data_IF_881276231934
#
_entry.id   IF_881276231934
#
_cell.length_a   1.000
_cell.length_b   1.000
_cell.length_c   1.000
_cell.angle_alpha   90.00
_cell.angle_beta   90.00
_cell.angle_gamma   90.00
#
_symmetry.space_group_name_H-M   'P 1'
#
loop_
_entity.id
_entity.type
_entity.pdbx_description
1 polymer ?
#
# COMPACT_ATOMS: atom_id res chain seq x y z
N UNK A 1 -21.73 -8.70 6.23
CA UNK A 1 -23.28 -8.17 5.99
C UNK A 1 -23.07 -6.40 5.95
N UNK A 2 -22.71 -6.05 7.36
CA UNK A 2 -23.19 -4.51 7.32
C UNK A 2 -22.31 -4.01 6.27
N UNK A 3 -21.58 -3.66 5.61
CA UNK A 3 -20.58 -3.14 5.00
C UNK A 3 -21.73 -3.21 3.69
N UNK A 4 -22.16 -4.56 3.02
CA UNK A 4 -23.48 -4.24 2.45
C UNK A 4 -24.91 -3.23 2.08
N UNK A 5 -25.33 -3.75 3.93
CA UNK A 5 -26.22 -2.98 4.27
C UNK A 5 -25.90 -1.64 3.66
N UNK A 6 -24.97 -1.14 4.08
CA UNK A 6 -24.26 0.57 4.03
C UNK A 6 -24.20 0.95 2.41
N UNK A 7 -24.40 -0.20 1.47
CA UNK A 7 -24.07 0.20 0.54
C UNK A 7 -22.24 0.49 0.09
N UNK A 8 -21.18 0.13 0.63
CA UNK A 8 -20.23 0.34 0.76
C UNK A 8 -19.63 -0.65 -0.03
N UNK A 9 -19.79 -1.93 0.25
CA UNK A 9 -19.57 -2.95 -0.62
C UNK A 9 -20.73 -4.18 -1.14
N UNK A 10 -21.20 -4.30 -2.18
CA UNK A 10 -21.91 -5.03 -2.70
C UNK A 10 -22.06 -6.63 -2.92
N UNK A 11 -20.89 -6.64 -3.01
CA UNK A 11 -20.45 -7.94 -3.06
C UNK A 11 -19.87 -8.74 -2.03
N UNK A 12 -19.72 -8.51 -0.87
CA UNK A 12 -18.65 -9.20 0.26
C UNK A 12 -18.59 -10.36 0.28
N UNK A 13 -20.07 -11.16 -0.11
CA UNK A 13 -20.28 -12.63 -0.46
C UNK A 13 -18.82 -13.70 -1.19
N UNK A 14 -18.49 -12.47 -1.71
CA UNK A 14 -17.59 -13.31 -3.21
C UNK A 14 -16.40 -13.34 -2.44
N UNK A 15 -15.51 -12.90 -1.62
CA UNK A 15 -14.53 -12.90 -0.77
C UNK A 15 -14.03 -14.49 -0.86
N UNK A 16 -15.52 -15.04 -0.60
CA UNK A 16 -15.29 -16.93 0.05
C UNK A 16 -14.62 -17.75 -1.58
N UNK A 17 -14.82 -16.98 -2.43
CA UNK A 17 -14.61 -17.33 -3.77
C UNK A 17 -13.28 -16.78 -4.10
N UNK A 18 -12.66 -16.03 -3.82
CA UNK A 18 -11.14 -15.68 -4.06
C UNK A 18 -10.08 -16.35 -2.88
N UNK A 19 -8.93 -16.60 -3.88
CA UNK A 19 -7.83 -17.10 -3.57
C UNK A 19 -6.71 -16.23 -3.26
N UNK A 20 -5.40 -16.00 -2.47
CA UNK A 20 -4.71 -15.14 -2.04
C UNK A 20 -3.35 -16.03 -1.96
N UNK A 21 -2.42 -15.64 -2.63
CA UNK A 21 -1.10 -16.50 -2.85
C UNK A 21 -0.39 -15.69 -1.45
N UNK A 22 0.44 -15.68 -0.24
CA UNK A 22 1.00 -14.95 0.94
C UNK A 22 2.56 -15.42 0.70
N UNK A 23 3.45 -15.12 -0.06
CA UNK A 23 4.77 -15.00 0.02
C UNK A 23 5.84 -14.44 1.28
N UNK A 24 6.37 -15.46 2.12
CA UNK A 24 6.87 -14.64 3.34
C UNK A 24 5.56 -14.51 4.54
N UNK A 25 5.97 -15.02 5.23
CA UNK A 25 4.64 -15.53 6.42
C UNK A 25 5.68 -14.73 7.67
N UNK A 26 6.26 -13.69 7.83
CA UNK A 26 6.75 -12.97 8.97
C UNK A 26 6.02 -11.98 9.29
N UNK A 27 6.88 -10.82 9.72
CA UNK A 27 5.76 -9.27 10.61
C UNK A 27 4.81 -9.35 9.44
N UNK A 28 4.52 -9.31 8.48
CA UNK A 28 3.80 -8.31 7.93
C UNK A 28 2.85 -9.49 6.98
N UNK A 29 3.41 -10.36 6.14
CA UNK A 29 2.30 -11.33 5.89
C UNK A 29 1.88 -12.60 6.75
N UNK A 30 2.13 -12.48 8.08
CA UNK A 30 1.15 -13.41 8.91
C UNK A 30 0.41 -12.67 9.60
N UNK A 31 0.38 -11.41 9.62
CA UNK A 31 -0.58 -10.23 9.97
C UNK A 31 -1.52 -10.25 8.69
N UNK A 32 -1.07 -9.95 7.68
CA UNK A 32 -2.18 -9.89 6.29
C UNK A 32 -2.85 -11.06 6.39
N UNK A 33 -2.28 -12.58 6.20
CA UNK A 33 -3.14 -13.73 6.48
C UNK A 33 -4.16 -13.30 7.45
N UNK A 34 -3.55 -13.48 9.10
CA UNK A 34 -4.88 -13.47 9.72
C UNK A 34 -5.99 -12.23 9.69
N UNK A 35 -5.60 -11.01 9.02
CA UNK A 35 -6.70 -9.85 8.49
C UNK A 35 -7.66 -11.03 7.45
N UNK A 36 -6.94 -11.41 6.61
CA UNK A 36 -7.46 -11.93 5.50
C UNK A 36 -8.19 -13.23 5.76
N UNK A 37 -8.09 -13.71 6.28
CA UNK A 37 -8.68 -14.94 7.43
C UNK A 37 -10.09 -14.72 8.06
N UNK A 38 -9.83 -13.49 8.69
CA UNK A 38 -11.01 -12.88 9.71
C UNK A 38 -12.27 -12.11 8.69
N UNK A 39 -11.25 -11.48 7.47
CA UNK A 39 -12.22 -11.54 6.61
C UNK A 39 -13.56 -12.14 5.87
N UNK A 40 -12.91 -13.74 6.08
CA UNK A 40 -13.48 -15.24 5.39
C UNK A 40 -13.46 -14.70 3.83
N UNK A 41 -11.96 -14.78 3.41
CA UNK A 41 -11.17 -15.29 2.37
C UNK A 41 -11.43 -16.89 2.08
N UNK A 42 -11.59 -17.12 0.96
CA UNK A 42 -12.32 -18.71 0.64
C UNK A 42 -10.60 -19.71 0.69
N UNK A 43 -9.56 -19.13 0.36
CA UNK A 43 -8.36 -19.87 0.14
C UNK A 43 -7.09 -19.22 0.89
N UNK A 44 -6.27 -19.56 1.55
CA UNK A 44 -4.77 -18.77 1.39
C UNK A 44 -4.15 -19.78 1.05
N UNK A 45 -2.94 -19.32 0.29
CA UNK A 45 -1.78 -20.58 -0.18
C UNK A 45 -0.41 -19.61 0.49
N UNK A 46 0.36 -20.71 1.78
CA UNK A 46 0.94 -19.67 2.25
C UNK A 46 2.62 -20.38 1.75
N UNK A 47 3.26 -19.61 1.50
CA UNK A 47 4.83 -19.96 1.04
C UNK A 47 6.24 -19.15 2.29
N UNK A 48 6.76 -19.72 2.77
CA UNK A 48 8.14 -19.73 3.66
C UNK A 48 8.67 -20.98 3.80
N UNK A 49 10.14 -20.63 4.09
CA UNK A 49 10.91 -21.93 4.41
C UNK A 49 11.28 -21.88 6.07
N UNK A 50 10.96 -20.28 6.40
CA UNK A 50 12.17 -20.57 8.08
C UNK A 50 11.12 -21.30 8.91
N UNK A 51 11.90 -21.03 10.23
CA UNK A 51 10.99 -21.69 11.75
C UNK A 51 10.89 -20.56 12.41
N UNK A 52 9.61 -21.03 13.34
CA UNK A 52 9.15 -19.68 14.28
C UNK A 52 10.34 -19.58 15.35
N UNK A 53 11.36 -18.68 15.47
CA UNK A 53 12.25 -18.12 16.66
C UNK A 53 11.93 -17.18 17.61
N UNK A 54 12.32 -17.41 18.60
CA UNK A 54 12.43 -16.62 19.65
C UNK A 54 12.62 -15.15 19.64
N UNK A 55 13.41 -14.97 18.84
CA UNK A 55 12.88 -13.56 18.11
C UNK A 55 12.36 -12.95 17.24
N UNK A 56 11.44 -13.65 16.94
CA UNK A 56 10.28 -12.97 16.16
C UNK A 56 8.78 -12.90 17.63
N UNK A 57 9.62 -13.09 18.62
CA UNK A 57 7.93 -12.45 19.11
C UNK A 57 8.18 -10.75 19.81
N UNK A 58 8.80 -10.31 19.24
CA UNK A 58 8.79 -8.65 18.83
C UNK A 58 7.80 -8.23 17.03
N UNK A 59 7.18 -9.76 16.87
CA UNK A 59 6.53 -9.12 15.94
C UNK A 59 4.83 -9.23 16.79
N UNK A 60 3.88 -9.35 15.39
CA UNK A 60 2.80 -9.45 16.02
C UNK A 60 2.53 -10.88 15.28
N UNK A 61 1.33 -11.68 15.67
CA UNK A 61 1.30 -13.32 15.45
C UNK A 61 1.44 -14.23 16.13
N UNK A 62 3.06 -14.89 15.78
CA UNK A 62 3.45 -16.20 16.70
C UNK A 62 3.59 -15.70 17.69
N UNK A 63 3.43 -17.13 18.55
CA UNK A 63 3.19 -17.28 20.28
C UNK A 63 4.95 -18.04 20.76
N UNK A 64 5.38 -17.81 21.97
CA UNK A 64 6.46 -18.38 22.12
C UNK A 64 6.10 -20.01 21.99
N UNK A 65 5.09 -20.38 22.25
CA UNK A 65 4.74 -21.98 22.04
C UNK A 65 5.03 -22.98 20.99
N UNK A 66 5.18 -22.10 19.96
CA UNK A 66 5.28 -22.31 18.11
C UNK A 66 7.11 -22.41 18.12
N UNK A 67 7.72 -21.94 18.58
CA UNK A 67 8.89 -21.92 18.29
C UNK A 67 9.43 -22.92 17.94
N UNK A 68 10.51 -23.59 16.95
CA UNK A 68 11.20 -24.53 16.23
C UNK A 68 9.74 -24.84 15.11
N UNK A 69 8.86 -24.60 15.47
CA UNK A 69 7.82 -25.07 14.56
C UNK A 69 8.21 -24.26 13.13
N UNK A 70 7.40 -25.20 11.77
CA UNK A 70 7.69 -24.22 10.50
C UNK A 70 6.25 -23.11 10.62
N UNK A 71 7.08 -21.69 10.11
CA UNK A 71 6.54 -20.46 10.20
C UNK A 71 4.80 -21.04 9.89
N UNK A 72 4.66 -21.57 8.02
CA UNK A 72 4.04 -21.99 7.34
C UNK A 72 2.63 -22.94 7.98
N UNK A 73 3.16 -23.77 8.75
CA UNK A 73 2.18 -24.48 9.64
C UNK A 73 2.26 -24.19 10.93
N UNK A 74 2.82 -23.47 11.85
CA UNK A 74 2.15 -22.89 12.85
C UNK A 74 1.26 -21.58 12.38
N UNK A 75 1.34 -20.94 10.93
CA UNK A 75 0.20 -20.20 10.51
C UNK A 75 -0.05 -20.72 10.52
N UNK A 76 -0.93 -21.54 9.48
CA UNK A 76 -2.21 -22.48 8.63
C UNK A 76 -2.77 -23.32 10.32
N UNK A 77 -2.14 -23.80 11.50
CA UNK A 77 -3.18 -24.23 12.41
C UNK A 77 -3.71 -23.07 13.39
N UNK A 78 -2.96 -21.99 13.30
CA UNK A 78 -3.66 -21.01 14.47
C UNK A 78 -4.37 -20.08 13.25
N UNK A 79 -4.20 -19.60 11.95
CA UNK A 79 -5.79 -19.45 11.42
C UNK A 79 -6.90 -20.21 11.36
N UNK A 80 -6.68 -21.52 10.75
CA UNK A 80 -7.61 -22.89 11.08
C UNK A 80 -8.23 -22.19 11.94
N UNK A 81 -7.66 -21.90 13.34
CA UNK A 81 -8.26 -21.90 14.60
C UNK A 81 -9.52 -20.90 14.27
N UNK A 82 -9.08 -19.70 13.91
CA UNK A 82 -9.22 -18.76 14.03
C UNK A 82 -10.75 -18.37 13.08
N UNK A 83 -10.69 -18.91 11.62
CA UNK A 83 -12.19 -19.51 11.06
C UNK A 83 -11.43 -20.52 9.85
N UNK A 84 -12.39 -21.69 10.38
CA UNK A 84 -12.24 -23.19 9.86
C UNK A 84 -12.86 -22.83 8.71
N UNK A 85 -13.40 -22.37 7.91
CA UNK A 85 -13.91 -22.33 6.84
C UNK A 85 -13.39 -21.57 5.78
N UNK A 86 -11.58 -21.07 6.37
CA UNK A 86 -11.24 -20.79 5.42
C UNK A 86 -10.45 -22.12 4.73
N UNK A 87 -9.96 -22.52 3.41
CA UNK A 87 -8.89 -23.11 3.14
C UNK A 87 -7.44 -22.96 3.41
N UNK A 88 -6.60 -23.32 3.55
CA UNK A 88 -5.32 -23.22 3.93
C UNK A 88 -4.17 -24.32 3.22
N UNK A 89 -3.51 -23.90 2.21
CA UNK A 89 -2.33 -24.66 1.98
C UNK A 89 -1.21 -24.27 1.88
N UNK A 90 0.06 -24.69 2.28
CA UNK A 90 1.18 -24.56 3.04
C UNK A 90 2.03 -25.54 2.20
N UNK A 91 3.03 -24.14 1.69
CA UNK A 91 4.39 -24.52 1.05
C UNK A 91 5.27 -24.14 1.87
N UNK A 92 5.93 -25.31 2.48
CA UNK A 92 7.61 -24.93 3.55
C UNK A 92 9.07 -24.96 2.67
N UNK A 93 8.94 -24.06 1.76
CA UNK A 93 10.30 -24.24 1.02
C UNK A 93 10.84 -22.78 0.26
N UNK A 94 12.33 -22.67 0.16
CA UNK A 94 12.94 -21.26 -0.45
C UNK A 94 12.02 -21.12 -2.11
N UNK A 95 11.09 -20.28 -2.40
CA UNK A 95 10.52 -20.15 -3.65
C UNK A 95 12.19 -19.48 -4.49
N UNK A 96 13.14 -19.16 -4.23
CA UNK A 96 14.56 -18.91 -4.83
C UNK A 96 15.50 -19.98 -5.66
N UNK A 97 14.93 -21.15 -5.34
CA UNK A 97 15.91 -22.00 -5.46
C UNK A 97 15.06 -23.00 -6.79
N UNK A 98 15.94 -23.46 -8.32
CA UNK A 98 15.52 -23.59 -9.27
C UNK A 98 14.79 -24.62 -9.46
N UNK A 99 13.97 -25.47 -8.53
CA UNK A 99 13.66 -26.84 -8.09
C UNK A 99 12.06 -26.21 -7.64
N UNK A 100 12.15 -25.30 -6.53
CA UNK A 100 10.99 -24.72 -5.79
C UNK A 100 10.51 -23.47 -6.84
N UNK A 101 11.11 -22.89 -7.71
CA UNK A 101 10.16 -22.41 -8.10
C UNK A 101 9.62 -22.43 -9.41
N UNK A 102 9.95 -23.56 -9.96
CA UNK A 102 8.65 -24.02 -11.06
C UNK A 102 7.98 -24.65 -10.39
N UNK A 103 7.81 -25.29 -9.01
CA UNK A 103 6.29 -25.53 -8.43
C UNK A 103 5.92 -24.32 -8.05
N UNK A 104 6.36 -23.16 -7.64
CA UNK A 104 5.67 -22.30 -6.74
C UNK A 104 5.09 -21.61 -8.46
N UNK A 105 5.65 -21.39 -9.46
CA UNK A 105 5.14 -20.92 -10.71
C UNK A 105 3.71 -21.47 -10.75
N UNK A 106 3.90 -23.15 -10.75
CA UNK A 106 2.34 -24.12 -10.98
C UNK A 106 1.30 -23.82 -9.92
N UNK A 107 1.52 -23.97 -8.73
CA UNK A 107 0.81 -24.06 -7.66
C UNK A 107 0.26 -22.47 -7.59
N UNK A 108 1.16 -20.77 -8.15
CA UNK A 108 -0.13 -19.90 -7.90
C UNK A 108 -0.69 -19.65 -9.44
N UNK A 109 -0.22 -20.65 -10.81
CA UNK A 109 -1.14 -20.61 -11.71
C UNK A 109 -2.57 -21.62 -11.68
N UNK A 110 -2.60 -22.66 -11.00
CA UNK A 110 -3.59 -23.67 -11.05
C UNK A 110 -3.85 -24.07 -9.44
N UNK A 111 -3.92 -23.55 -8.10
CA UNK A 111 -3.96 -24.03 -7.31
C UNK A 111 -5.23 -22.92 -6.35
N UNK A 112 -5.92 -22.39 -7.52
CA UNK A 112 -7.03 -21.50 -6.89
C UNK A 112 -8.44 -22.50 -6.65
N UNK A 113 -9.26 -22.01 -6.16
CA UNK A 113 -10.45 -23.01 -5.37
C UNK A 113 -11.22 -23.41 -7.16
N UNK A 114 -11.16 -22.81 -8.18
CA UNK A 114 -11.17 -22.69 -8.94
C UNK A 114 -10.85 -23.75 -10.35
N UNK A 115 -9.47 -24.27 -9.59
CA UNK A 115 -8.35 -24.91 -10.22
C UNK A 115 -8.04 -24.10 -11.77
N UNK A 116 -7.56 -22.60 -10.97
CA UNK A 116 -7.18 -21.71 -12.00
C UNK A 116 -5.94 -21.35 -11.24
N UNK A 117 -5.67 -19.93 -12.13
CA UNK A 117 -4.76 -19.05 -11.58
C UNK A 117 -4.70 -18.19 -9.87
N UNK A 118 -4.12 -17.98 -8.88
CA UNK A 118 -5.00 -17.33 -8.00
C UNK A 118 -5.30 -15.94 -8.14
N UNK A 119 -6.45 -15.64 -7.60
CA UNK A 119 -6.89 -13.85 -7.68
C UNK A 119 -5.66 -12.90 -7.54
N UNK A 120 -4.84 -13.05 -6.32
CA UNK A 120 -4.08 -12.20 -5.79
C UNK A 120 -2.31 -12.87 -5.43
N UNK A 121 -1.51 -12.68 -5.70
CA UNK A 121 -0.27 -12.91 -4.79
C UNK A 121 0.44 -11.34 -4.14
N UNK A 122 0.79 -11.99 -2.68
CA UNK A 122 0.89 -10.87 -1.58
C UNK A 122 2.40 -11.05 -1.33
N UNK A 123 3.88 -10.49 -1.60
CA UNK A 123 4.79 -10.80 -1.56
C UNK A 123 5.08 -9.77 -0.31
N UNK A 124 5.30 -10.73 0.87
CA UNK A 124 5.38 -9.86 2.57
C UNK A 124 6.90 -10.51 2.90
N UNK A 125 8.04 -10.92 1.23
CA UNK A 125 9.53 -11.36 1.73
C UNK A 125 10.61 -9.78 2.45
N UNK A 126 11.15 -9.67 3.24
CA UNK A 126 12.46 -9.24 3.22
C UNK A 126 13.71 -9.34 2.57
N UNK A 127 13.73 -9.87 1.34
CA UNK A 127 15.23 -10.07 0.51
C UNK A 127 14.61 -9.66 -0.45
N UNK A 128 15.63 -8.90 -1.32
CA UNK A 128 15.39 -8.96 -2.71
C UNK A 128 15.57 -9.82 -3.71
N UNK A 129 16.42 -11.11 -3.57
CA UNK A 129 16.24 -11.85 -4.57
C UNK A 129 14.47 -12.61 -4.74
N UNK A 130 13.87 -12.83 -3.30
CA UNK A 130 12.49 -13.46 -3.49
C UNK A 130 11.52 -12.55 -4.17
N UNK A 131 11.88 -10.54 -4.03
CA UNK A 131 11.38 -10.53 -4.60
C UNK A 131 11.52 -10.14 -6.26
N UNK A 132 12.80 -10.18 -6.29
CA UNK A 132 12.93 -10.94 -7.48
C UNK A 132 11.86 -11.98 -8.47
N UNK A 133 12.12 -12.78 -7.40
CA UNK A 133 11.62 -14.31 -8.37
C UNK A 133 10.32 -13.99 -8.60
N UNK A 134 9.52 -13.10 -7.53
CA UNK A 134 7.93 -13.03 -7.52
C UNK A 134 7.89 -12.12 -8.53
N UNK A 135 8.77 -11.12 -9.12
CA UNK A 135 8.48 -10.85 -10.04
C UNK A 135 8.82 -11.17 -11.28
N UNK A 136 9.79 -11.89 -11.52
CA UNK A 136 9.82 -12.84 -13.05
C UNK A 136 8.18 -13.80 -12.96
N UNK A 137 8.09 -14.38 -11.69
CA UNK A 137 7.12 -15.49 -11.75
C UNK A 137 5.75 -14.47 -12.44
N UNK A 138 5.05 -13.70 -11.71
CA UNK A 138 4.19 -12.58 -11.92
C UNK A 138 4.56 -12.02 -13.05
N UNK A 139 5.53 -12.08 -13.35
CA UNK A 139 5.41 -11.22 -15.45
C UNK A 139 5.45 -12.12 -16.13
N UNK A 140 5.69 -13.32 -15.92
CA UNK A 140 5.46 -14.66 -16.93
C UNK A 140 4.54 -14.91 -17.29
N UNK A 141 3.84 -14.93 -15.64
CA UNK A 141 2.21 -15.41 -15.61
C UNK A 141 1.68 -14.40 -16.02
N UNK A 142 1.45 -13.28 -16.18
CA UNK A 142 0.63 -12.82 -16.37
C UNK A 142 -0.46 -12.31 -15.10
N UNK A 143 0.47 -12.50 -13.75
CA UNK A 143 -0.11 -12.71 -12.38
C UNK A 143 -0.02 -10.81 -11.48
N UNK A 144 -1.28 -10.74 -11.24
CA UNK A 144 -1.22 -9.48 -10.15
C UNK A 144 -0.69 -9.66 -8.88
N UNK A 145 0.11 -8.40 -8.90
CA UNK A 145 0.19 -8.82 -7.27
C UNK A 145 0.52 -7.93 -6.69
N UNK A 146 0.78 -7.45 -5.06
CA UNK A 146 1.16 -7.08 -4.38
C UNK A 146 2.58 -7.01 -4.11
N UNK A 147 3.62 -5.69 -4.02
CA UNK A 147 4.89 -5.80 -3.43
C UNK A 147 4.48 -4.84 -2.04
N UNK A 148 5.02 -5.51 -0.56
CA UNK A 148 5.11 -5.02 0.39
C UNK A 148 6.48 -4.89 1.16
N UNK A 149 7.11 -3.75 1.65
CA UNK A 149 8.37 -3.70 2.17
C UNK A 149 8.16 -2.65 3.52
N UNK A 150 8.90 -3.27 4.51
CA UNK A 150 9.04 -2.27 6.04
C UNK A 150 10.83 -2.33 5.97
N UNK A 151 11.40 -0.90 5.62
CA UNK A 151 12.77 -0.62 6.18
C UNK A 151 13.11 -1.11 7.77
N UNK A 152 14.62 -1.21 7.25
CA UNK A 152 15.68 -1.94 7.85
C UNK A 152 15.56 -1.18 9.43
N UNK A 153 15.77 -0.20 9.84
CA UNK A 153 15.29 1.16 10.73
C UNK A 153 13.50 0.99 11.42
N UNK A 154 12.94 0.24 11.08
CA UNK A 154 11.27 0.20 10.95
C UNK A 154 10.60 1.33 10.98
N UNK A 155 11.27 2.50 11.21
CA UNK A 155 9.85 3.60 10.85
C UNK A 155 9.45 4.07 9.43
N UNK A 156 9.66 3.26 8.64
CA UNK A 156 9.00 3.54 7.17
C UNK A 156 8.30 1.89 6.51
N UNK A 157 7.67 2.02 5.77
CA UNK A 157 6.83 0.91 4.62
C UNK A 157 6.31 1.63 3.83
N UNK A 158 5.92 0.46 2.82
CA UNK A 158 5.19 0.67 1.75
C UNK A 158 4.28 -0.65 1.06
N UNK A 159 3.47 -0.06 0.04
CA UNK A 159 2.96 -1.65 -0.62
C UNK A 159 3.02 -1.14 -2.10
N UNK A 160 2.92 -1.26 -3.08
CA UNK A 160 3.00 -1.33 -4.36
C UNK A 160 2.33 -2.60 -5.25
N UNK A 161 0.70 -1.98 -5.72
CA UNK A 161 0.25 -3.10 -6.86
C UNK A 161 0.89 -2.85 -8.19
N UNK A 162 1.12 -3.91 -8.50
CA UNK A 162 1.70 -4.44 -9.81
C UNK A 162 0.91 -5.21 -10.57
N UNK A 163 0.69 -4.35 -12.21
CA UNK A 163 0.25 -4.92 -12.65
C UNK A 163 0.61 -5.10 -14.41
N UNK A 164 1.44 -6.31 -14.70
CA UNK A 164 2.11 -6.78 -15.29
C UNK A 164 1.76 -5.85 -17.13
N UNK A 165 2.48 -5.43 -17.44
CA UNK A 165 2.85 -4.22 -18.51
C UNK A 165 2.12 -2.70 -18.50
N UNK A 166 0.78 -3.00 -17.36
CA UNK A 166 0.28 -1.42 -16.94
C UNK A 166 1.06 -0.68 -16.09
N UNK A 167 1.50 -1.47 -15.10
CA UNK A 167 2.76 -0.55 -14.23
C UNK A 167 3.76 -0.96 -13.86
N UNK A 168 5.07 -0.41 -13.27
CA UNK A 168 6.28 -0.72 -13.35
C UNK A 168 6.40 -1.66 -12.32
N UNK A 169 6.82 -2.77 -12.75
CA UNK A 169 7.26 -4.17 -12.13
C UNK A 169 8.75 -3.51 -11.27
N UNK A 170 9.18 -4.72 -10.45
CA UNK A 170 9.96 -4.45 -9.19
C UNK A 170 11.17 -4.28 -10.22
N UNK A 171 11.37 -4.90 -11.09
CA UNK A 171 12.69 -4.56 -11.72
C UNK A 171 12.83 -3.42 -12.60
N UNK A 172 11.74 -2.46 -13.16
CA UNK A 172 11.56 -1.42 -13.92
C UNK A 172 12.62 -0.40 -12.78
N UNK A 173 12.22 -0.19 -11.40
CA UNK A 173 12.71 0.92 -11.05
C UNK A 173 13.15 -0.24 -9.71
N UNK A 174 14.51 -0.76 -9.86
CA UNK A 174 14.66 -1.92 -8.47
C UNK A 174 15.85 -0.59 -7.46
N UNK A 175 15.45 -0.62 -5.89
CA UNK A 175 16.27 -0.22 -5.09
C UNK A 175 17.76 -0.21 -5.32
N UNK A 176 18.34 0.74 -5.27
CA UNK A 176 20.08 1.58 -5.28
C UNK A 176 20.66 0.04 -5.46
N UNK A 177 20.67 -0.63 -4.54
CA UNK A 177 21.37 -1.88 -4.13
C UNK A 177 21.28 -2.94 -5.08
N UNK A 178 20.01 -2.90 -5.19
CA UNK A 178 19.91 -3.94 -6.32
C UNK A 178 20.40 -3.79 -7.59
N UNK A 179 20.06 -2.34 -8.23
CA UNK A 179 20.63 -1.56 -9.40
C UNK A 179 22.17 -1.81 -9.39
N UNK A 180 22.98 -1.52 -8.12
CA UNK A 180 24.37 -1.50 -8.13
C UNK A 180 25.12 -3.20 -8.04
N UNK A 181 24.32 -3.95 -8.00
CA UNK A 181 24.58 -5.49 -7.78
C UNK A 181 25.47 -5.80 -6.85
N UNK A 182 25.02 -4.91 -5.71
CA UNK A 182 25.68 -4.93 -4.39
C UNK A 182 24.89 -6.42 -3.66
N UNK A 183 25.57 -7.10 -2.98
CA UNK A 183 25.02 -8.39 -2.40
C UNK A 183 24.82 -7.89 -1.32
N UNK A 184 23.37 -8.45 -0.89
CA UNK A 184 22.59 -7.80 0.14
C UNK A 184 22.72 -8.42 1.56
N UNK A 185 23.70 -9.52 1.20
CA UNK A 185 24.36 -10.02 2.55
C UNK A 185 25.88 -9.10 2.79
N UNK A 186 26.09 -8.38 1.77
CA UNK A 186 27.20 -7.16 2.19
C UNK A 186 26.50 -6.49 3.33
N UNK A 187 25.49 -5.67 2.93
CA UNK A 187 24.80 -5.13 4.03
C UNK A 187 24.17 -4.86 5.35
N UNK A 188 24.18 -6.11 5.51
CA UNK A 188 23.82 -6.35 6.97
C UNK A 188 25.13 -5.97 7.97
N UNK A 189 24.74 -5.37 8.68
CA UNK A 189 25.69 -5.37 9.58
C UNK A 189 25.72 -6.17 10.99
N UNK A 190 27.26 -7.02 10.94
CA UNK A 190 27.29 -7.94 11.48
C UNK A 190 26.68 -7.78 13.30
N UNK A 191 25.73 -8.76 13.82
CA UNK A 191 25.29 -8.17 14.91
C UNK A 191 23.84 -7.54 15.24
N UNK A 192 23.48 -6.80 13.78
CA UNK A 192 22.35 -5.99 13.47
C UNK A 192 21.19 -6.83 13.23
N UNK A 193 19.99 -7.23 13.88
CA UNK A 193 19.00 -7.39 12.93
C UNK A 193 18.28 -6.39 12.73
N UNK A 194 17.19 -6.65 11.45
CA UNK A 194 16.75 -5.39 10.82
C UNK A 194 15.41 -5.33 12.07
N UNK A 195 15.45 -4.11 12.75
CA UNK A 195 14.93 -3.38 13.48
C UNK A 195 13.30 -3.90 13.19
N UNK A 196 12.50 -4.61 14.30
CA UNK A 196 11.48 -4.96 13.75
C UNK A 196 10.35 -4.15 14.59
N UNK A 197 9.61 -2.88 14.37
CA UNK A 197 8.88 -2.14 15.38
C UNK A 197 6.74 -3.31 15.01
N UNK A 198 6.34 -3.80 15.72
CA UNK A 198 5.11 -4.47 15.31
C UNK A 198 4.48 -3.65 14.95
N UNK A 199 4.15 -2.39 15.50
CA UNK A 199 2.78 -0.99 14.81
C UNK A 199 2.89 -0.96 13.25
N UNK A 200 4.45 -1.09 13.00
CA UNK A 200 4.81 -0.49 11.42
C UNK A 200 4.59 -1.53 10.76
N UNK A 201 5.07 -2.80 10.97
CA UNK A 201 4.37 -3.89 10.03
C UNK A 201 2.63 -4.46 10.41
N UNK A 202 2.23 -3.60 11.20
CA UNK A 202 0.62 -4.03 11.26
C UNK A 202 -0.23 -3.09 10.41
N UNK A 203 0.73 -1.49 10.46
CA UNK A 203 -0.33 -0.45 10.08
C UNK A 203 0.65 -0.95 8.11
N UNK A 204 1.61 -1.39 8.00
CA UNK A 204 2.42 -1.96 6.15
C UNK A 204 1.41 -3.21 6.09
N UNK A 205 0.33 -4.10 6.44
CA UNK A 205 -0.32 -5.32 6.69
C UNK A 205 -1.76 -4.60 6.08
N UNK A 206 -2.09 -3.32 7.29
CA UNK A 206 -3.30 -2.84 7.35
C UNK A 206 -3.63 -2.56 6.05
N UNK A 207 -2.67 -1.58 5.38
CA UNK A 207 -2.74 -0.80 3.91
C UNK A 207 -3.19 -2.38 3.08
N UNK A 208 -2.18 -3.18 2.46
CA UNK A 208 -1.98 -4.32 2.06
C UNK A 208 -3.14 -4.74 2.15
N UNK A 209 -3.73 -5.11 3.27
CA UNK A 209 -4.78 -6.10 2.95
C UNK A 209 -6.11 -5.16 3.05
N UNK A 210 -6.44 -4.28 3.03
CA UNK A 210 -7.90 -3.00 2.44
C UNK A 210 -6.90 -3.44 0.59
N UNK A 211 -6.01 -2.81 0.47
CA UNK A 211 -6.08 -2.45 -0.97
C UNK A 211 -6.28 -3.84 -1.50
N UNK A 212 -6.17 -4.73 -0.96
CA UNK A 212 -6.24 -6.07 -1.62
C UNK A 212 -7.77 -6.42 -1.53
N UNK A 213 -8.26 -6.12 -0.40
CA UNK A 213 -9.95 -5.90 -0.26
C UNK A 213 -10.49 -5.16 -1.80
N UNK A 214 -10.18 -4.07 -1.53
CA UNK A 214 -10.82 -3.24 -2.23
C UNK A 214 -10.31 -3.61 -4.12
N UNK A 215 -9.46 -4.09 -4.16
CA UNK A 215 -9.31 -4.48 -5.61
C UNK A 215 -10.19 -6.02 -5.77
N UNK A 216 -10.17 -6.65 -4.90
CA UNK A 216 -11.04 -8.22 -4.46
C UNK A 216 -12.41 -7.95 -5.10
N UNK A 217 -12.93 -7.18 -4.01
CA UNK A 217 -14.34 -6.55 -4.50
C UNK A 217 -14.88 -5.98 -4.84
N UNK A 218 -13.52 -5.09 -5.65
CA UNK A 218 -14.50 -3.58 -6.74
C UNK A 218 -15.13 -2.56 -6.34
N UNK A 219 -14.44 -2.68 -4.65
CA UNK A 219 -15.11 -0.63 -4.37
C UNK A 219 -13.38 0.12 -3.87
N UNK A 220 -13.78 1.20 -3.59
CA UNK A 220 -12.69 2.24 -3.88
C UNK A 220 -11.99 2.14 -4.72
N UNK A 221 -10.83 2.81 -4.49
CA UNK A 221 -10.09 3.33 -5.61
C UNK A 221 -9.05 2.09 -4.62
N UNK A 222 -8.45 1.54 -5.47
CA UNK A 222 -6.94 0.98 -5.51
C UNK A 222 -5.66 1.94 -5.65
N UNK A 223 -4.92 1.87 -4.55
CA UNK A 223 -3.82 2.43 -4.15
C UNK A 223 -2.41 1.63 -5.26
N UNK A 224 -1.65 2.46 -5.95
CA UNK A 224 -0.56 1.80 -6.54
C UNK A 224 0.73 1.76 -6.33
N UNK A 225 0.56 2.72 -5.36
CA UNK A 225 1.77 2.55 -4.59
C UNK A 225 1.42 3.73 -3.05
N UNK A 226 1.47 3.14 -1.93
CA UNK A 226 1.77 3.78 -0.73
C UNK A 226 2.24 3.91 0.12
N UNK A 227 2.97 4.75 0.69
CA UNK A 227 4.30 4.74 1.28
C UNK A 227 3.69 4.77 2.55
N UNK A 228 4.53 5.29 3.38
CA UNK A 228 4.50 5.18 4.98
C UNK A 228 5.59 5.84 5.78
N UNK A 229 5.94 6.48 6.25
CA UNK A 229 7.09 7.39 6.96
C UNK A 229 6.11 7.54 8.67
N UNK A 230 6.69 7.14 9.84
CA UNK A 230 5.89 6.94 10.96
C UNK A 230 6.98 7.59 11.53
N UNK A 231 7.70 8.69 11.36
CA UNK A 231 8.56 9.57 12.07
C UNK A 231 7.66 11.11 11.93
N UNK A 232 6.89 11.01 10.99
CA UNK A 232 6.49 11.89 10.24
C UNK A 232 4.87 12.54 9.36
N UNK A 233 4.27 10.92 9.83
CA UNK A 233 2.76 10.60 9.71
C UNK A 233 2.89 10.92 8.29
N UNK A 234 3.81 10.92 7.49
CA UNK A 234 3.21 11.19 6.22
C UNK A 234 3.01 9.80 5.37
N UNK A 235 1.79 10.02 4.15
CA UNK A 235 1.63 9.12 3.44
C UNK A 235 1.39 9.42 1.71
N UNK A 236 3.21 9.21 1.06
CA UNK A 236 2.99 9.41 -0.02
C UNK A 236 2.75 8.08 -1.08
N UNK A 237 1.57 8.99 -1.89
CA UNK A 237 0.61 8.07 -2.99
C UNK A 237 0.89 8.46 -4.12
N UNK A 238 1.75 7.07 -5.13
CA UNK A 238 1.90 7.47 -6.39
C UNK A 238 1.65 6.28 -7.63
N UNK A 239 1.83 7.02 -8.92
CA UNK A 239 1.57 5.81 -10.02
C UNK A 239 3.14 5.80 -10.59
N UNK A 240 3.98 4.70 -10.59
CA UNK A 240 5.57 4.65 -11.37
C UNK A 240 5.26 3.66 -12.52
N UNK A 241 5.60 4.38 -13.58
CA UNK A 241 4.77 3.77 -15.24
C UNK A 241 6.06 2.68 -15.47
N UNK A 242 6.11 1.98 -16.06
CA UNK A 242 6.63 0.61 -16.93
C UNK A 242 8.05 1.43 -17.60
N UNK A 243 8.95 0.42 -17.28
CA UNK A 243 10.24 1.45 -17.92
C UNK A 243 10.63 0.62 -19.31
N UNK A 244 10.59 0.77 -20.77
CA UNK A 244 10.79 -0.13 -21.86
C UNK A 244 11.76 -0.40 -21.94
N UNK A 245 12.76 -0.39 -21.22
CA UNK A 245 14.29 -0.67 -21.28
C UNK A 245 14.55 -1.75 -19.86
N UNK A 246 13.17 -2.20 -19.29
CA UNK A 246 13.66 -3.74 -18.35
C UNK A 246 14.73 -4.00 -18.49
N UNK A 247 14.98 -4.56 -17.75
CA UNK A 247 16.10 -6.09 -17.71
C UNK A 247 15.14 -6.82 -17.85
N UNK A 248 13.82 -7.58 -17.07
CA UNK A 248 12.95 -8.20 -16.96
C UNK A 248 12.46 -8.58 -18.58
N UNK A 249 12.52 -9.34 -19.52
CA UNK A 249 11.88 -9.87 -20.54
C UNK A 249 10.50 -9.72 -20.70
N UNK A 250 9.58 -10.58 -19.99
CA UNK A 250 8.68 -10.81 -19.43
C UNK A 250 7.98 -9.43 -19.35
N UNK A 251 8.46 -8.59 -18.48
CA UNK A 251 7.97 -7.28 -18.25
C UNK A 251 7.84 -6.53 -19.61
N UNK A 252 8.78 -6.47 -20.57
CA UNK A 252 8.72 -5.80 -21.74
C UNK A 252 7.98 -6.45 -22.75
N UNK A 253 7.78 -7.47 -22.65
CA UNK A 253 6.49 -8.37 -23.67
C UNK A 253 5.24 -8.25 -22.76
N UNK A 254 5.47 -8.06 -21.56
CA UNK A 254 3.75 -7.54 -21.24
C UNK A 254 3.10 -5.96 -21.37
N UNK A 255 4.07 -5.08 -21.32
CA UNK A 255 4.32 -3.82 -21.91
C UNK A 255 3.75 -3.88 -23.48
N UNK A 256 4.38 -4.79 -24.04
CA UNK A 256 4.12 -4.50 -25.57
C UNK A 256 2.00 -5.36 -25.78
N UNK A 257 2.19 -6.14 -25.06
CA UNK A 257 0.75 -6.81 -25.14
C UNK A 257 -0.18 -5.89 -24.46
N UNK A 258 0.21 -4.93 -23.58
CA UNK A 258 -0.85 -3.71 -22.90
C UNK A 258 -1.12 -2.74 -23.92
N UNK A 259 0.37 -2.11 -24.19
CA UNK A 259 0.28 -1.45 -25.93
C UNK A 259 -0.79 -2.04 -26.81
N UNK A 260 -0.45 -2.88 -26.72
CA UNK A 260 -1.61 -3.58 -28.05
C UNK A 260 -2.97 -3.25 -27.70
N UNK A 261 -3.73 -3.50 -26.84
CA UNK A 261 -4.89 -3.35 -26.29
C UNK A 261 -5.54 -2.31 -26.56
N UNK A 262 -6.42 -2.33 -27.30
CA UNK A 262 -7.50 -1.24 -27.90
C UNK A 262 -8.05 -0.52 -26.77
N UNK A 263 -7.04 1.01 -26.40
CA UNK A 263 -7.86 1.87 -25.54
C UNK A 263 -9.53 2.04 -25.46
N UNK A 264 -9.69 1.19 -24.34
CA UNK A 264 -11.45 1.32 -24.22
C UNK A 264 -11.07 3.18 -23.43
N UNK A 265 -11.67 3.91 -24.15
CA UNK A 265 -11.98 5.90 -23.84
C UNK A 265 -12.80 4.78 -22.71
N UNK A 266 -12.26 5.30 -21.32
CA UNK A 266 -13.51 5.30 -20.10
C UNK A 266 -14.94 6.39 -21.07
N UNK A 267 -15.93 5.60 -20.29
CA UNK A 267 -16.78 6.93 -20.97
C UNK A 267 -16.30 8.27 -20.06
N UNK A 268 -16.03 9.47 -20.23
CA UNK A 268 -16.12 10.57 -19.80
C UNK A 268 -17.72 10.12 -19.01
N UNK A 269 -17.38 9.81 -17.85
CA UNK A 269 -19.09 10.15 -16.68
C UNK A 269 -19.38 11.57 -16.96
N UNK A 270 -20.36 11.61 -18.14
CA UNK A 270 -20.53 12.97 -18.25
C UNK A 270 -21.55 13.35 -17.13
N UNK A 271 -20.99 14.55 -16.09
CA UNK A 271 -21.43 14.93 -14.79
C UNK A 271 -22.90 15.15 -15.13
N UNK A 272 -23.65 13.95 -15.00
CA UNK A 272 -25.18 13.64 -15.27
C UNK A 272 -25.82 14.78 -14.15
N UNK A 273 -26.38 15.90 -14.94
CA UNK A 273 -26.99 17.17 -13.70
C UNK A 273 -27.47 16.32 -12.51
N UNK A 274 -26.53 16.82 -11.34
CA UNK A 274 -26.92 16.85 -9.90
C UNK A 274 -28.40 17.26 -9.57
N UNK A 275 -29.39 16.55 -10.01
CA UNK A 275 -30.54 16.49 -9.40
C UNK A 275 -30.25 16.79 -8.21
N UNK A 276 -30.88 18.17 -7.73
CA UNK A 276 -30.84 18.66 -6.39
C UNK A 276 -31.56 17.05 -5.16
N UNK A 277 -31.05 16.75 -4.20
CA UNK A 277 -31.18 15.98 -3.54
C UNK A 277 -32.44 16.31 -2.67
N UNK A 278 -33.05 17.25 -2.92
CA UNK A 278 -34.51 17.49 -2.17
C UNK A 278 -35.50 18.83 -2.60
N UNK A 279 -36.33 18.35 -3.36
CA UNK A 279 -36.91 19.04 -4.37
C UNK A 279 -37.57 20.41 -3.39
N UNK A 280 -38.29 20.23 -2.18
CA UNK A 280 -38.75 20.50 -1.42
C UNK A 280 -38.10 20.72 -0.16
N UNK A 281 -37.46 21.73 0.92
CA UNK A 281 -37.15 22.17 1.98
C UNK A 281 -38.25 22.76 3.05
N UNK A 282 -38.62 21.99 3.69
CA UNK A 282 -40.12 23.04 4.47
C UNK A 282 -39.50 24.60 5.32
N UNK A 283 -37.71 24.14 5.15
CA UNK A 283 -36.70 25.52 5.85
C UNK A 283 -35.96 26.47 5.27
N UNK A 284 -36.99 26.14 3.49
CA UNK A 284 -36.57 27.62 3.57
C UNK A 284 -35.01 27.59 3.25
N UNK A 285 -34.09 26.91 3.07
CA UNK A 285 -32.58 27.11 2.95
C UNK A 285 -32.35 26.40 1.46
N UNK A 286 -31.64 27.72 1.42
CA UNK A 286 -31.45 27.57 -0.37
C UNK A 286 -29.59 27.29 -0.36
N UNK A 287 -29.01 26.71 -1.80
CA UNK A 287 -27.58 26.71 -1.20
C UNK A 287 -27.47 28.54 -1.92
N UNK A 288 -26.27 28.99 -1.63
CA UNK A 288 -25.99 30.38 -2.20
C UNK A 288 -25.56 30.26 -3.33
N UNK A 289 -26.31 30.72 -4.72
CA UNK A 289 -25.50 30.64 -5.60
C UNK A 289 -23.98 31.30 -5.67
N UNK A 290 -22.83 30.89 -5.66
CA UNK A 290 -21.99 31.28 -5.99
C UNK A 290 -21.82 32.37 -7.05
N UNK A 291 -21.86 33.70 -6.54
CA UNK A 291 -21.28 34.69 -7.51
C UNK A 291 -19.86 34.53 -8.49
N UNK A 292 -19.78 34.21 -9.64
CA UNK A 292 -18.77 34.16 -10.37
C UNK A 292 -18.56 35.35 -10.60
N UNK A 293 -17.77 36.06 -9.43
CA UNK A 293 -17.62 37.66 -10.09
C UNK A 293 -15.54 37.51 -9.28
N UNK A 294 -14.64 37.38 -10.01
CA UNK A 294 -13.80 37.70 -9.85
C UNK A 294 -12.39 37.28 -9.03
N UNK A 295 -11.94 36.05 -9.43
CA UNK A 295 -11.35 35.77 -9.09
C UNK A 295 -9.57 35.37 -9.83
N UNK A 296 -9.15 36.56 -10.50
CA UNK A 296 -8.15 36.73 -11.24
C UNK A 296 -6.40 37.27 -10.42
N UNK A 297 -6.75 37.63 -9.24
CA UNK A 297 -5.56 37.86 -8.63
C UNK A 297 -4.68 37.23 -7.46
N UNK A 298 -5.70 36.64 -6.41
CA UNK A 298 -5.09 36.09 -5.17
C UNK A 298 -5.09 34.18 -5.61
N UNK A 299 -4.87 33.88 -7.01
CA UNK A 299 -4.37 32.26 -7.34
C UNK A 299 -3.04 31.82 -6.91
N UNK A 300 -2.24 32.39 -5.97
CA UNK A 300 -0.91 32.37 -6.00
C UNK A 300 -0.49 31.56 -4.16
N UNK A 301 -1.42 31.03 -3.92
CA UNK A 301 -1.13 30.44 -2.52
C UNK A 301 -2.07 29.54 -1.70
N UNK A 302 -2.62 28.89 -2.55
CA UNK A 302 -3.75 28.10 -2.27
C UNK A 302 -3.53 26.58 -2.80
N UNK A 303 -2.83 25.99 -2.02
CA UNK A 303 -2.63 24.05 -1.98
C UNK A 303 -3.63 23.73 -2.17
N UNK A 304 -4.14 22.86 -3.97
CA UNK A 304 -5.15 22.51 -4.42
C UNK A 304 -5.82 21.50 -2.63
N UNK A 305 -6.85 21.62 -2.67
CA UNK A 305 -7.37 21.08 -1.80
C UNK A 305 -8.21 21.49 -0.61
N UNK A 306 -7.67 23.34 -0.43
CA UNK A 306 -8.43 23.38 0.90
C UNK A 306 -9.36 24.75 0.41
N UNK A 307 -10.32 24.59 0.62
CA UNK A 307 -11.40 26.05 0.60
C UNK A 307 -11.01 26.82 1.83
N UNK A 308 -11.14 27.58 1.22
CA UNK A 308 -11.72 28.99 2.23
C UNK A 308 -12.61 29.23 3.19
N UNK A 309 -13.45 28.93 4.03
CA UNK A 309 -14.48 28.23 4.68
C UNK A 309 -15.18 29.83 4.87
N UNK A 310 -14.31 31.15 4.97
CA UNK A 310 -14.97 32.31 6.14
C UNK A 310 -13.82 33.35 5.11
N UNK A 311 -14.56 34.76 4.37
CA UNK A 311 -13.94 35.58 4.11
C UNK A 311 -13.69 36.60 5.34
N UNK A 312 -12.79 36.80 6.25
CA UNK A 312 -13.08 38.05 6.45
C UNK A 312 -12.95 39.46 6.10
N UNK A 313 -14.09 39.85 6.38
CA UNK A 313 -14.10 41.43 5.96
C UNK A 313 -13.11 42.62 6.31
N UNK A 314 -12.57 42.92 5.35
CA UNK A 314 -11.62 43.46 5.39
C UNK A 314 -12.04 45.10 5.93
N UNK A 315 -12.08 45.50 7.28
CA UNK A 315 -12.28 46.83 7.13
C UNK A 315 -11.68 47.80 6.82
N UNK A 316 -12.14 48.78 6.29
CA UNK A 316 -11.72 50.22 5.80
C UNK A 316 -10.64 50.87 6.14
N UNK A 317 -9.44 50.58 6.01
CA UNK A 317 -8.57 51.18 6.64
C UNK A 317 -8.39 52.69 6.49
N UNK A 318 -8.64 53.12 8.14
CA UNK A 318 -8.67 54.77 8.34
C UNK A 318 -7.07 55.38 7.67
N UNK A 319 -6.44 56.07 7.25
CA UNK A 319 -5.31 56.84 7.00
C UNK A 319 -4.41 56.65 8.00
N UNK A 320 -2.82 56.48 7.82
CA UNK A 320 -2.04 56.08 9.23
C UNK A 320 -1.70 57.49 10.19
N UNK A 321 -2.60 57.66 11.20
CA UNK A 321 -2.31 58.57 12.13
C UNK A 321 -0.33 57.92 12.70
N UNK A 322 0.43 59.09 12.55
CA UNK A 322 1.69 59.36 13.06
C UNK A 322 2.21 58.27 13.95
N UNK A 323 3.59 57.75 13.55
CA UNK A 323 4.00 56.40 14.60
C UNK A 323 5.14 56.89 15.42
N UNK A 324 4.15 56.62 17.11
CA UNK A 324 4.71 56.70 17.80
C UNK A 324 5.93 56.23 18.14
N UNK A 325 7.59 56.80 17.95
CA UNK A 325 8.70 56.19 18.45
C UNK A 325 8.97 55.56 19.67
N UNK A 326 9.14 54.22 19.32
CA UNK A 326 8.83 53.08 20.90
C UNK A 326 10.61 52.61 20.73
N UNK A 327 11.34 53.16 21.17
CA UNK A 327 12.93 52.97 20.99
C UNK A 327 12.63 51.42 21.56
N UNK A 328 12.66 50.54 20.99
CA UNK A 328 13.36 48.58 21.49
C UNK A 328 14.52 48.85 20.83
N UNK A 329 15.32 47.97 21.41
CA UNK A 329 17.04 48.03 21.19
C UNK A 329 17.34 47.63 19.86
N UNK A 330 17.78 47.75 19.22
CA UNK A 330 18.17 47.74 17.56
C UNK A 330 18.46 45.62 17.53
N UNK A 331 18.69 45.02 16.18
CA UNK A 331 18.71 43.93 16.14
C UNK A 331 20.16 43.56 16.47
N UNK A 332 21.03 44.34 15.92
CA UNK A 332 22.71 44.15 16.64
C UNK A 332 22.56 44.74 18.26
N UNK A 333 22.23 45.23 18.99
CA UNK A 333 22.11 45.16 20.37
C UNK A 333 21.65 43.99 20.95
N UNK A 334 20.30 43.16 19.87
CA UNK A 334 20.02 42.13 20.90
C UNK A 334 20.96 40.54 20.38
N UNK A 335 21.71 41.00 19.38
CA UNK A 335 22.45 39.93 18.94
C UNK A 335 23.88 39.99 19.62
N UNK A 336 24.18 41.34 20.26
CA UNK A 336 25.19 41.39 21.20
C UNK A 336 24.90 41.03 22.36
N UNK A 337 23.58 40.97 23.21
CA UNK A 337 23.33 40.13 24.05
C UNK A 337 23.24 38.58 23.87
N UNK A 338 22.89 38.03 23.16
CA UNK A 338 22.98 37.00 23.26
C UNK A 338 24.72 36.45 22.92
N UNK A 339 25.63 37.12 22.66
CA UNK A 339 27.14 36.72 22.51
C UNK A 339 27.30 36.90 23.96
N UNK A 340 26.78 37.48 24.80
CA UNK A 340 27.62 37.80 26.49
C UNK A 340 27.03 37.15 27.57
N UNK A 341 25.95 36.12 27.00
CA UNK A 341 25.52 34.86 27.79
C UNK A 341 26.00 33.11 27.21
#
# INVERSE_FOLDING_TARGET
MALKRMGIVNNYEDIRQKTVAIVGVGGVGSVAAEMLTRCGIGKLILFDYDKVELANMNRLFFQPYQAGQSKVEAAAKTLQYINPDVEIESHNYNITTVDNFQDFMTTISTSSLMNGPVDLVLSCVDNFEARMAINTACNELNQLWFESGVSENAVSGHIQFLIPGETACFACAPPLVVASNIDEKTLKRDGVCAASLPTTMGIVAGFLVQNTLKFLLCFGNVTYYLGYNALQDFFPTMMLKPNPNCEDNYCRQRQQEYQAKPKVEKPVEEVSDIKPLHEDNEWGISLVEEYEQQEEEDAQLINTGLKQAYTVSVQPTNPPNEIANTSGPSLEELVQQMKSL
#
